data_IF_920780252375
#
_entry.id   IF_920780252375
#
_cell.length_a   1.000
_cell.length_b   1.000
_cell.length_c   1.000
_cell.angle_alpha   90.00
_cell.angle_beta   90.00
_cell.angle_gamma   90.00
#
_symmetry.space_group_name_H-M   'P 1'
#
loop_
_entity.id
_entity.type
_entity.pdbx_description
1 polymer ?
#
# COMPACT_ATOMS: atom_id res chain seq x y z
N UNK A 1 -4.47 13.30 14.51
CA UNK A 1 -4.99 14.00 15.68
C UNK A 1 -6.66 13.30 15.27
N UNK A 2 -7.25 13.40 16.19
CA UNK A 2 -8.78 12.45 16.53
C UNK A 2 -9.28 13.62 17.11
N UNK A 3 -10.64 14.70 17.13
CA UNK A 3 -11.37 15.06 17.59
C UNK A 3 -13.12 14.38 18.13
N UNK A 4 -13.33 13.79 19.32
CA UNK A 4 -14.29 13.33 19.55
C UNK A 4 -15.22 14.43 19.83
N UNK A 5 -16.30 14.50 19.73
CA UNK A 5 -17.67 15.02 20.51
C UNK A 5 -18.98 13.84 20.79
N UNK A 6 -19.72 14.26 21.39
CA UNK A 6 -21.18 13.63 21.47
C UNK A 6 -21.95 13.27 20.09
N UNK A 7 -22.00 14.07 19.11
CA UNK A 7 -22.85 13.41 17.78
C UNK A 7 -21.97 12.95 17.07
N UNK A 8 -20.53 13.79 17.12
CA UNK A 8 -19.69 13.16 15.73
C UNK A 8 -18.16 13.09 16.42
N UNK A 9 -17.06 12.33 15.15
CA UNK A 9 -15.41 12.03 15.26
C UNK A 9 -15.18 12.42 13.84
N UNK A 10 -14.28 13.72 13.92
CA UNK A 10 -13.29 13.83 12.97
C UNK A 10 -11.94 13.02 13.51
N UNK A 11 -11.70 12.44 12.69
CA UNK A 11 -10.29 11.68 12.17
C UNK A 11 -9.38 12.11 11.29
N UNK A 12 -8.13 12.42 11.59
CA UNK A 12 -7.28 12.77 10.62
C UNK A 12 -6.34 11.85 9.84
N UNK A 13 -6.72 11.20 8.53
CA UNK A 13 -6.57 10.25 7.97
C UNK A 13 -5.17 10.03 6.83
N UNK A 14 -4.95 11.75 6.53
CA UNK A 14 -3.46 11.70 6.16
C UNK A 14 -3.18 13.63 5.82
N UNK A 15 -2.35 13.80 5.48
CA UNK A 15 -1.98 15.30 5.34
C UNK A 15 -3.20 15.52 4.24
N UNK A 16 -4.19 17.03 4.33
CA UNK A 16 -5.17 17.36 4.11
C UNK A 16 -6.49 16.67 4.33
N UNK A 17 -6.35 14.83 4.24
CA UNK A 17 -7.68 14.20 4.33
C UNK A 17 -7.67 14.16 6.01
N UNK A 18 -9.24 14.28 5.72
CA UNK A 18 -10.58 13.73 7.27
C UNK A 18 -11.06 13.09 7.48
N UNK A 19 -11.80 11.99 8.00
CA UNK A 19 -12.84 11.47 8.00
C UNK A 19 -14.05 11.37 9.15
N UNK A 20 -14.91 12.30 8.60
CA UNK A 20 -16.16 12.70 9.80
C UNK A 20 -16.79 11.87 9.67
N UNK A 21 -17.51 10.98 10.89
CA UNK A 21 -18.29 10.68 11.20
C UNK A 21 -19.32 10.65 12.41
N UNK A 22 -20.93 10.67 12.28
CA UNK A 22 -21.58 10.54 13.30
C UNK A 22 -22.77 10.00 13.01
N UNK A 23 -23.54 10.61 14.02
CA UNK A 23 -25.00 10.18 13.84
C UNK A 23 -26.03 11.41 13.89
N UNK A 24 -26.73 12.05 13.11
CA UNK A 24 -27.79 13.06 13.10
C UNK A 24 -28.75 12.62 14.04
N UNK A 25 -29.70 13.45 14.82
CA UNK A 25 -30.49 13.48 15.83
C UNK A 25 -31.67 12.83 15.42
N UNK A 26 -32.09 11.93 13.89
CA UNK A 26 -33.12 11.45 13.68
C UNK A 26 -32.61 9.98 13.34
N UNK A 27 -31.23 9.43 14.15
CA UNK A 27 -30.44 7.92 14.06
C UNK A 27 -30.02 7.65 12.30
N UNK A 28 -29.84 8.83 11.27
CA UNK A 28 -29.04 8.35 10.68
C UNK A 28 -27.56 8.72 10.94
N UNK A 29 -26.73 7.60 10.41
CA UNK A 29 -25.74 7.54 10.37
C UNK A 29 -25.01 8.46 8.81
N UNK A 30 -23.56 9.04 9.06
CA UNK A 30 -22.82 9.32 8.15
C UNK A 30 -21.70 9.37 8.31
N UNK A 31 -20.93 8.35 7.10
CA UNK A 31 -19.30 8.62 6.86
C UNK A 31 -18.62 9.82 6.01
N UNK A 32 -18.34 10.97 6.26
CA UNK A 32 -17.83 11.71 4.87
C UNK A 32 -16.38 11.62 5.04
N UNK A 33 -15.71 11.54 3.99
CA UNK A 33 -14.16 12.13 3.52
C UNK A 33 -14.14 13.81 3.38
N UNK A 34 -13.12 14.59 3.72
CA UNK A 34 -12.82 15.54 4.02
C UNK A 34 -11.72 16.02 3.37
N UNK A 35 -11.42 16.39 2.43
CA UNK A 35 -10.87 16.92 1.92
C UNK A 35 -10.17 18.49 2.23
N UNK A 36 -8.96 18.59 2.73
CA UNK A 36 -8.75 20.68 2.91
C UNK A 36 -8.31 20.83 1.83
N UNK A 37 -7.76 20.12 0.98
CA UNK A 37 -6.84 21.11 -0.29
C UNK A 37 -6.60 19.71 -1.26
N UNK A 38 -5.95 19.93 -2.09
CA UNK A 38 -5.42 19.10 -3.20
C UNK A 38 -3.77 18.59 -2.70
N UNK A 39 -3.83 17.22 -2.79
CA UNK A 39 -2.86 16.29 -2.64
C UNK A 39 -2.24 15.56 -3.76
N UNK A 40 -0.76 15.55 -3.83
CA UNK A 40 0.03 14.31 -4.75
C UNK A 40 1.07 13.89 -3.94
N UNK A 41 1.71 13.28 -4.05
CA UNK A 41 2.67 12.49 -3.95
C UNK A 41 3.62 11.33 -4.87
N UNK A 42 4.73 11.49 -5.37
CA UNK A 42 5.93 11.16 -5.95
C UNK A 42 6.14 10.38 -5.12
N UNK A 43 5.77 8.56 -5.81
CA UNK A 43 6.40 7.43 -5.17
C UNK A 43 6.98 6.40 -6.05
N UNK A 44 7.79 6.24 -6.28
CA UNK A 44 8.73 5.15 -7.47
C UNK A 44 8.55 5.39 -8.99
N UNK A 45 8.89 7.01 -8.89
CA UNK A 45 8.92 7.50 -10.42
C UNK A 45 7.41 7.83 -10.76
N UNK A 46 6.29 7.83 -10.16
CA UNK A 46 4.84 8.15 -10.26
C UNK A 46 4.14 9.16 -9.15
N UNK A 47 3.64 9.96 -9.70
CA UNK A 47 3.07 10.88 -9.09
C UNK A 47 1.80 10.56 -8.99
N UNK A 48 0.79 10.04 -8.08
CA UNK A 48 -0.70 9.97 -7.14
C UNK A 48 -0.84 10.42 -6.34
N UNK A 49 -2.35 11.05 -6.13
CA UNK A 49 -3.01 11.37 -5.11
C UNK A 49 -4.29 11.72 -6.13
N UNK A 50 -5.16 12.88 -5.26
CA UNK A 50 -6.59 13.61 -5.40
C UNK A 50 -6.35 15.29 -6.00
N UNK A 51 -6.97 15.52 -6.64
CA UNK A 51 -7.13 16.74 -6.71
C UNK A 51 -8.31 17.24 -6.85
N UNK A 52 -8.96 18.85 -5.88
CA UNK A 52 -10.25 19.25 -6.18
C UNK A 52 -10.56 19.99 -7.24
N UNK A 53 -10.80 19.79 -8.38
CA UNK A 53 -11.59 20.23 -9.66
C UNK A 53 -12.90 20.78 -9.95
N UNK A 54 -13.62 21.58 -10.23
CA UNK A 54 -14.76 21.96 -10.89
C UNK A 54 -14.43 20.96 -12.05
N UNK A 55 -15.74 20.69 -12.22
CA UNK A 55 -15.80 20.30 -13.61
C UNK A 55 -15.84 20.91 -14.98
N UNK A 56 -16.01 22.29 -14.77
CA UNK A 56 -15.31 23.05 -15.94
C UNK A 56 -14.26 23.55 -16.33
N UNK A 57 -13.52 22.84 -14.98
CA UNK A 57 -11.74 23.36 -15.32
C UNK A 57 -11.36 21.57 -16.12
N UNK A 58 -11.87 20.85 -15.37
CA UNK A 58 -11.10 19.15 -15.99
C UNK A 58 -11.54 19.75 -17.78
N UNK A 59 -12.24 19.58 -17.69
CA UNK A 59 -13.31 19.72 -19.15
C UNK A 59 -12.21 20.66 -20.24
N UNK A 60 -11.89 21.88 -19.76
CA UNK A 60 -11.07 22.50 -20.30
C UNK A 60 -9.14 22.08 -20.47
N UNK A 61 -9.12 21.30 -19.14
CA UNK A 61 -7.63 20.81 -19.44
C UNK A 61 -7.90 19.44 -20.40
N UNK A 62 -9.04 18.54 -20.92
CA UNK A 62 -9.34 17.80 -21.78
C UNK A 62 -9.30 17.70 -23.00
N UNK A 63 -9.17 19.14 -23.49
CA UNK A 63 -9.10 20.11 -24.82
C UNK A 63 -8.15 20.23 -25.01
N UNK A 64 -6.87 19.96 -24.32
CA UNK A 64 -5.82 20.66 -25.13
C UNK A 64 -4.78 18.90 -24.83
N UNK A 65 -3.60 18.88 -25.32
CA UNK A 65 -2.52 17.62 -25.43
C UNK A 65 -1.83 17.73 -24.52
N UNK A 66 -1.41 17.44 -23.80
CA UNK A 66 -0.70 17.58 -22.83
C UNK A 66 0.85 16.56 -22.81
N UNK A 67 2.02 17.60 -22.61
CA UNK A 67 3.40 16.64 -22.44
C UNK A 67 3.64 16.27 -21.42
N UNK A 68 3.17 16.79 -19.93
CA UNK A 68 3.46 16.74 -18.63
C UNK A 68 2.10 17.03 -17.80
N UNK A 69 2.64 16.63 -16.85
CA UNK A 69 1.81 17.34 -15.70
C UNK A 69 1.50 18.36 -15.59
N UNK A 70 2.63 18.98 -15.55
CA UNK A 70 2.90 20.42 -15.16
C UNK A 70 1.76 21.24 -15.93
N UNK A 71 1.69 20.74 -17.58
CA UNK A 71 0.95 21.44 -18.50
C UNK A 71 -0.50 21.00 -18.51
N UNK A 72 -0.47 19.46 -17.78
CA UNK A 72 -2.03 19.67 -17.11
C UNK A 72 -2.55 20.40 -16.35
N UNK A 73 -1.73 20.67 -15.26
CA UNK A 73 -2.22 22.17 -13.94
C UNK A 73 -2.15 23.23 -14.40
N UNK A 74 -1.59 23.83 -15.59
CA UNK A 74 -1.51 25.12 -16.03
C UNK A 74 -2.69 25.81 -16.41
N UNK A 75 -3.63 24.44 -17.11
CA UNK A 75 -4.82 24.88 -17.69
C UNK A 75 -5.77 25.20 -16.36
N UNK A 76 -5.41 24.86 -14.71
CA UNK A 76 -6.54 24.62 -13.54
C UNK A 76 -5.79 25.87 -13.14
N UNK A 77 -6.80 26.48 -12.96
CA UNK A 77 -6.39 27.81 -12.45
C UNK A 77 -5.97 28.15 -10.46
N UNK A 78 -6.37 27.36 -9.95
CA UNK A 78 -6.30 27.34 -8.57
C UNK A 78 -5.20 26.08 -8.40
N UNK A 79 -4.63 25.43 -9.12
CA UNK A 79 -3.33 24.33 -8.45
C UNK A 79 -2.38 25.74 -9.00
N UNK A 80 -1.66 26.32 -7.91
CA UNK A 80 -0.37 26.86 -7.62
C UNK A 80 0.98 25.76 -7.18
N UNK A 81 1.59 25.65 -8.79
CA UNK A 81 1.88 24.41 -8.89
C UNK A 81 3.49 24.80 -8.71
N UNK A 82 3.28 25.69 -7.53
CA UNK A 82 5.06 26.58 -7.16
C UNK A 82 5.60 25.51 -5.99
N UNK A 83 5.19 24.73 -5.28
CA UNK A 83 5.95 23.96 -4.34
C UNK A 83 5.58 22.55 -4.56
N UNK A 84 5.83 21.91 -5.27
CA UNK A 84 5.89 20.25 -5.27
C UNK A 84 6.42 20.30 -3.96
N UNK A 85 7.09 21.19 -3.12
CA UNK A 85 7.87 20.75 -2.01
C UNK A 85 6.92 20.49 -0.60
N UNK A 86 6.04 21.08 -0.49
CA UNK A 86 5.09 21.65 0.59
C UNK A 86 4.33 20.15 0.22
N UNK A 87 3.91 19.80 -0.85
CA UNK A 87 2.96 18.74 -1.16
C UNK A 87 4.25 17.28 -1.05
N UNK A 88 5.04 17.05 -1.18
CA UNK A 88 5.86 16.43 -0.81
C UNK A 88 6.73 15.78 0.60
N UNK A 89 6.05 16.49 1.44
CA UNK A 89 6.64 16.44 3.06
C UNK A 89 6.34 15.21 3.80
N UNK A 90 5.59 14.16 3.04
CA UNK A 90 4.70 12.95 4.09
C UNK A 90 6.25 11.68 3.80
N UNK A 91 6.99 11.57 2.56
CA UNK A 91 8.10 11.22 2.61
C UNK A 91 8.90 9.99 3.41
N UNK A 92 8.45 9.65 4.72
CA UNK A 92 9.33 8.55 5.52
C UNK A 92 8.70 7.02 5.45
N UNK A 93 7.82 6.62 4.56
CA UNK A 93 7.24 5.34 5.20
C UNK A 93 7.85 4.35 4.09
N UNK A 94 8.65 4.53 2.66
CA UNK A 94 9.05 3.65 2.09
C UNK A 94 10.01 4.40 1.27
N UNK A 95 11.35 4.68 2.00
CA UNK A 95 12.53 4.62 1.31
C UNK A 95 13.31 3.36 0.87
N UNK A 96 12.58 2.19 0.96
CA UNK A 96 13.10 0.68 1.05
C UNK A 96 12.82 0.23 -0.27
N UNK A 97 13.77 -0.07 -1.67
CA UNK A 97 13.19 -0.74 -2.67
C UNK A 97 13.17 -2.19 -2.29
N UNK A 98 11.85 -2.65 -1.85
CA UNK A 98 11.20 -3.83 -1.96
C UNK A 98 11.01 -4.66 -3.03
N UNK A 99 11.23 -4.34 -5.06
CA UNK A 99 11.20 -4.90 -5.75
C UNK A 99 12.33 -5.91 -5.80
N UNK A 100 13.47 -5.61 -5.32
CA UNK A 100 14.43 -7.01 -5.31
C UNK A 100 13.42 -8.65 -4.97
N UNK A 101 12.30 -8.07 -4.49
CA UNK A 101 11.70 -9.41 -4.33
C UNK A 101 11.03 -10.37 -5.51
N UNK A 102 10.61 -9.64 -6.58
CA UNK A 102 10.74 -10.14 -7.63
C UNK A 102 11.71 -10.93 -8.12
N UNK A 103 12.77 -10.87 -7.64
CA UNK A 103 14.11 -12.31 -7.94
C UNK A 103 14.18 -13.25 -6.69
N UNK A 104 13.64 -13.10 -5.95
CA UNK A 104 13.38 -14.25 -4.99
C UNK A 104 12.38 -15.15 -4.99
N UNK A 105 13.25 -16.44 -4.56
CA UNK A 105 12.32 -17.69 -4.79
C UNK A 105 10.77 -17.62 -4.32
N UNK A 106 10.38 -18.65 -5.41
CA UNK A 106 9.11 -18.82 -5.37
C UNK A 106 8.36 -18.74 -3.77
N UNK A 107 8.62 -19.53 -2.92
CA UNK A 107 8.57 -19.84 -1.56
C UNK A 107 8.75 -18.85 -0.64
N UNK A 108 9.46 -17.84 -1.12
CA UNK A 108 9.64 -16.79 -0.25
C UNK A 108 8.73 -15.44 -0.59
N UNK A 109 8.34 -15.34 -2.01
CA UNK A 109 7.40 -14.43 -2.31
C UNK A 109 6.03 -15.31 -1.70
N UNK A 110 5.52 -16.71 -1.88
CA UNK A 110 4.84 -16.84 -1.41
C UNK A 110 4.13 -16.85 -0.11
N UNK A 111 5.39 -16.63 1.13
CA UNK A 111 5.51 -16.35 2.39
C UNK A 111 5.15 -14.82 3.07
N UNK A 112 5.76 -13.90 1.92
CA UNK A 112 5.56 -12.86 2.37
C UNK A 112 3.76 -12.47 1.45
N UNK A 113 3.04 -12.91 0.60
CA UNK A 113 1.87 -12.98 0.51
C UNK A 113 1.03 -13.34 1.34
N UNK A 114 1.38 -14.76 2.23
CA UNK A 114 0.33 -15.06 3.20
C UNK A 114 0.36 -14.36 4.70
N UNK A 115 1.58 -13.55 4.55
CA UNK A 115 1.19 -12.29 5.35
C UNK A 115 0.47 -11.33 5.78
N UNK A 116 0.12 -11.23 4.37
CA UNK A 116 -1.08 -9.62 3.69
C UNK A 116 -2.43 -10.64 3.76
N UNK A 117 -3.31 -9.77 4.31
CA UNK A 117 -4.71 -10.26 4.25
C UNK A 117 -5.20 -9.64 2.59
N UNK A 118 -6.11 -10.19 2.36
CA UNK A 118 -6.72 -10.24 0.72
C UNK A 118 -7.13 -8.25 0.57
N UNK A 119 -7.56 -7.89 1.78
CA UNK A 119 -7.37 -6.49 1.70
C UNK A 119 -6.55 -5.40 1.42
N UNK A 120 -5.45 -5.65 2.41
CA UNK A 120 -4.28 -5.22 2.33
C UNK A 120 -3.76 -5.41 0.78
N UNK A 121 -3.66 -6.63 0.26
CA UNK A 121 -3.56 -6.96 -1.11
C UNK A 121 -4.28 -5.97 -2.19
N UNK A 122 -5.29 -6.18 -1.93
CA UNK A 122 -6.40 -5.09 -2.80
C UNK A 122 -5.64 -3.96 -3.00
N UNK A 123 -5.65 -3.15 -1.91
CA UNK A 123 -5.40 -1.86 -1.59
C UNK A 123 -3.83 -1.46 -1.69
N UNK A 124 -2.78 -2.68 -1.91
CA UNK A 124 -1.49 -2.65 -2.34
C UNK A 124 -1.49 -2.89 -4.00
N UNK A 125 -2.56 -3.53 -4.49
CA UNK A 125 -2.51 -3.51 -6.22
C UNK A 125 -2.97 -2.17 -6.71
N UNK A 126 -3.70 -1.60 -5.82
CA UNK A 126 -4.22 0.17 -6.28
C UNK A 126 -3.14 1.24 -6.09
N UNK A 127 -2.25 0.76 -5.17
CA UNK A 127 -1.15 1.73 -4.87
C UNK A 127 -0.19 1.73 -4.94
N UNK A 128 0.80 0.63 -5.34
CA UNK A 128 1.76 -0.07 -5.64
C UNK A 128 2.38 -0.42 -7.33
N UNK A 129 0.75 -0.36 -8.02
CA UNK A 129 1.18 -0.20 -8.98
C UNK A 129 1.39 -1.36 -10.44
N UNK A 130 2.10 -1.57 -11.59
CA UNK A 130 2.39 -2.54 -12.30
C UNK A 130 3.51 -3.66 -11.81
N UNK A 131 4.62 -3.08 -10.72
CA UNK A 131 5.31 -3.82 -10.32
C UNK A 131 4.71 -5.23 -9.20
N UNK A 132 3.82 -4.40 -8.07
CA UNK A 132 3.32 -5.39 -7.30
C UNK A 132 2.10 -6.28 -7.99
N UNK A 133 1.65 -5.51 -8.88
CA UNK A 133 0.66 -6.40 -10.13
C UNK A 133 1.61 -7.61 -10.29
N UNK A 134 2.51 -7.23 -11.04
CA UNK A 134 3.68 -8.44 -11.36
C UNK A 134 3.86 -9.55 -10.45
N UNK A 135 4.28 -8.77 -9.24
CA UNK A 135 4.31 -9.85 -7.97
C UNK A 135 3.67 -10.73 -7.74
N UNK A 136 2.00 -9.96 -7.69
CA UNK A 136 1.13 -10.84 -7.16
C UNK A 136 0.36 -11.60 -8.05
N UNK A 137 0.24 -11.25 -9.52
CA UNK A 137 0.23 -12.49 -10.71
C UNK A 137 0.98 -13.53 -10.47
N UNK A 138 2.20 -13.61 -10.43
CA UNK A 138 3.21 -14.21 -10.64
C UNK A 138 3.31 -15.75 -8.92
N UNK A 139 2.65 -14.70 -8.27
CA UNK A 139 3.08 -15.29 -6.74
C UNK A 139 1.65 -16.28 -6.78
N UNK A 140 0.47 -15.69 -6.39
CA UNK A 140 -0.34 -16.34 -5.52
C UNK A 140 -1.34 -17.22 -6.74
N UNK A 141 -1.71 -17.65 -5.89
CA UNK A 141 -2.90 -18.78 -6.37
C UNK A 141 -4.06 -18.62 -6.63
N UNK A 142 -5.13 -19.36 -7.51
CA UNK A 142 -6.24 -19.31 -8.47
C UNK A 142 -7.10 -18.32 -7.41
N UNK A 143 -6.90 -19.26 -6.14
CA UNK A 143 -8.29 -18.44 -5.30
C UNK A 143 -8.29 -17.95 -4.42
N UNK A 144 -6.29 -17.69 -4.49
CA UNK A 144 -6.24 -15.88 -3.51
C UNK A 144 -6.38 -14.59 -4.91
N UNK A 145 -6.34 -15.00 -5.93
CA UNK A 145 -6.65 -14.06 -7.02
C UNK A 145 -7.81 -13.77 -7.16
N UNK A 146 -8.96 -15.11 -6.80
CA UNK A 146 -10.12 -14.44 -6.64
C UNK A 146 -10.74 -14.18 -5.33
N UNK A 147 -10.38 -14.22 -4.51
CA UNK A 147 -10.70 -13.17 -3.36
C UNK A 147 -9.96 -12.44 -3.19
N UNK A 148 -9.18 -11.85 -3.82
CA UNK A 148 -8.70 -10.45 -3.85
C UNK A 148 -9.60 -9.92 -5.12
N UNK A 149 -9.64 -10.25 -6.01
CA UNK A 149 -10.47 -9.74 -7.06
C UNK A 149 -12.19 -9.27 -6.52
N UNK A 150 -12.94 -10.00 -5.15
CA UNK A 150 -13.89 -9.62 -4.89
C UNK A 150 -13.58 -8.48 -3.95
N UNK A 151 -12.46 -8.41 -2.96
CA UNK A 151 -12.41 -7.06 -2.37
C UNK A 151 -12.00 -5.96 -3.05
N UNK A 152 -11.42 -6.19 -4.13
CA UNK A 152 -11.69 -4.73 -5.06
C UNK A 152 -12.55 -4.60 -5.58
N UNK A 153 -13.90 -5.03 -6.64
CA UNK A 153 -14.87 -5.36 -6.13
C UNK A 153 -15.82 -4.59 -5.25
N UNK A 154 -15.62 -4.96 -3.72
CA UNK A 154 -16.32 -3.98 -2.75
C UNK A 154 -15.61 -3.01 -2.48
N UNK A 155 -14.16 -2.79 -2.76
CA UNK A 155 -13.51 -1.29 -2.38
C UNK A 155 -13.77 -0.48 -3.23
N UNK A 156 -14.05 -0.99 -4.36
CA UNK A 156 -14.73 0.07 -6.00
C UNK A 156 -16.45 0.30 -5.16
N UNK A 157 -17.04 -0.29 -4.61
CA UNK A 157 -17.90 -0.01 -4.47
C UNK A 157 -18.47 0.88 -3.34
N UNK A 158 -17.54 1.08 -2.62
CA UNK A 158 -17.75 2.22 -0.88
C UNK A 158 -18.95 2.13 -0.16
N UNK A 159 -18.94 0.78 -0.21
CA UNK A 159 -19.61 0.13 0.87
C UNK A 159 -18.83 -0.13 2.26
N UNK A 160 -19.51 -0.05 3.41
CA UNK A 160 -18.79 -0.17 4.83
C UNK A 160 -18.21 -1.39 4.99
N UNK A 161 -17.93 -1.60 5.88
CA UNK A 161 -17.40 -2.64 6.66
C UNK A 161 -18.20 -4.22 6.50
N UNK A 162 -19.33 -4.38 6.49
CA UNK A 162 -20.64 -5.35 6.15
C UNK A 162 -20.47 -5.87 5.29
N UNK A 163 -20.00 -5.40 3.97
CA UNK A 163 -20.10 -5.96 2.89
C UNK A 163 -19.23 -7.28 1.84
N UNK A 164 -18.41 -7.58 2.27
CA UNK A 164 -17.35 -8.51 1.80
C UNK A 164 -17.39 -9.76 3.14
N UNK A 165 -17.39 -10.86 2.09
CA UNK A 165 -17.50 -12.53 3.04
C UNK A 165 -16.09 -12.88 3.31
N UNK A 166 -15.06 -12.04 3.01
CA UNK A 166 -13.61 -12.87 3.05
C UNK A 166 -12.60 -11.35 4.01
N UNK A 167 -13.43 -10.06 4.45
CA UNK A 167 -12.56 -8.81 5.68
C UNK A 167 -13.27 -8.13 5.95
N UNK A 168 -12.78 -8.25 6.96
CA UNK A 168 -13.99 -6.48 7.24
C UNK A 168 -13.24 -5.31 7.26
N UNK A 169 -12.48 -5.17 6.97
CA UNK A 169 -11.64 -3.77 6.92
C UNK A 169 -11.42 -3.05 5.19
N UNK A 170 -12.07 -2.55 4.77
CA UNK A 170 -12.33 -1.79 3.29
C UNK A 170 -12.18 -0.38 3.40
N UNK A 171 -11.61 0.32 3.91
CA UNK A 171 -11.20 2.05 3.56
C UNK A 171 -10.35 1.82 2.49
N UNK A 172 -10.22 2.52 1.21
CA UNK A 172 -9.48 3.33 0.83
C UNK A 172 -8.29 4.14 1.76
N UNK A 173 -9.05 4.20 3.36
CA UNK A 173 -8.24 5.02 4.20
C UNK A 173 -7.07 4.45 4.46
N UNK A 174 -6.79 2.92 4.40
CA UNK A 174 -6.13 2.33 4.67
C UNK A 174 -4.95 1.74 4.06
N UNK A 175 -4.69 2.71 2.91
CA UNK A 175 -3.41 2.18 1.84
C UNK A 175 -1.77 2.60 2.83
N UNK A 176 -1.84 3.82 3.62
CA UNK A 176 -0.52 3.58 4.41
C UNK A 176 -0.17 2.68 6.02
N UNK A 177 -1.48 1.91 5.91
CA UNK A 177 -1.63 0.75 6.94
C UNK A 177 -1.29 -0.36 5.64
N UNK A 178 -1.72 -0.60 4.77
CA UNK A 178 -1.36 -1.79 4.13
C UNK A 178 0.20 -1.56 3.36
N UNK A 179 0.49 -0.22 2.89
CA UNK A 179 2.03 -0.42 2.82
C UNK A 179 3.07 -0.54 4.25
N UNK A 180 2.53 -0.18 5.22
CA UNK A 180 3.70 -0.22 6.38
C UNK A 180 3.83 -1.73 6.79
N UNK A 181 2.37 -2.54 6.50
CA UNK A 181 2.26 -4.43 6.88
C UNK A 181 2.74 -4.98 5.85
N UNK A 182 2.97 -4.07 4.51
CA UNK A 182 3.67 -4.87 3.74
C UNK A 182 5.22 -4.82 4.19
N UNK A 183 5.64 -3.43 4.20
CA UNK A 183 7.29 -3.17 4.31
C UNK A 183 7.71 -3.99 5.52
N UNK A 184 7.18 -3.90 6.81
CA UNK A 184 6.85 -4.81 7.72
C UNK A 184 7.28 -6.02 7.61
N UNK A 185 6.44 -6.90 6.45
CA UNK A 185 6.04 -8.28 6.27
C UNK A 185 7.75 -8.47 5.70
N UNK A 186 7.81 -7.83 4.10
CA UNK A 186 9.04 -7.75 3.44
C UNK A 186 9.92 -8.05 4.23
N UNK A 187 10.49 -6.92 5.15
CA UNK A 187 11.99 -6.75 5.87
C UNK A 187 11.45 -8.26 6.95
N UNK A 188 10.67 -8.78 7.55
CA UNK A 188 10.77 -9.61 8.08
C UNK A 188 11.13 -10.95 7.53
N UNK A 189 10.64 -10.81 6.28
CA UNK A 189 10.72 -12.36 5.26
C UNK A 189 12.36 -11.79 4.83
N UNK A 190 13.14 -11.04 4.22
CA UNK A 190 13.88 -10.42 4.13
C UNK A 190 15.45 -10.78 4.97
N UNK A 191 14.87 -10.83 5.85
CA UNK A 191 15.81 -11.41 7.16
C UNK A 191 15.76 -12.62 7.39
N UNK A 192 14.62 -13.06 7.33
CA UNK A 192 14.57 -14.82 7.17
C UNK A 192 15.47 -15.53 6.30
N UNK A 193 14.66 -14.93 4.64
CA UNK A 193 15.65 -15.50 3.80
C UNK A 193 17.08 -15.78 3.74
N UNK A 194 17.71 -14.05 4.11
CA UNK A 194 19.49 -14.31 4.21
C UNK A 194 19.81 -14.58 5.45
N UNK A 195 19.06 -15.19 6.76
CA UNK A 195 19.67 -16.18 7.84
C UNK A 195 19.71 -17.33 6.77
N UNK A 196 18.74 -17.84 6.04
CA UNK A 196 18.77 -19.35 5.65
C UNK A 196 19.58 -19.52 4.63
N UNK A 197 19.87 -17.79 3.71
CA UNK A 197 21.46 -18.12 2.56
C UNK A 197 22.03 -18.03 3.35
N UNK A 198 22.58 -17.16 4.71
CA UNK A 198 24.04 -16.85 4.84
C UNK A 198 24.33 -17.96 5.85
N UNK A 199 23.34 -18.89 6.61
CA UNK A 199 23.69 -20.09 7.09
C UNK A 199 23.82 -21.10 6.09
N UNK A 200 25.28 -21.15 5.68
CA UNK A 200 25.84 -22.33 4.91
C UNK A 200 25.44 -23.12 6.17
N UNK A 201 25.34 -24.35 6.14
CA UNK A 201 25.20 -25.78 6.04
C UNK A 201 26.39 -25.66 6.15
N UNK A 202 26.86 -26.57 8.10
CA UNK A 202 28.49 -26.77 7.95
C UNK A 202 28.66 -27.70 7.61
N UNK A 203 29.60 -26.89 6.74
CA UNK A 203 30.06 -28.68 5.12
C UNK A 203 29.98 -29.29 5.42
N UNK A 204 29.51 -30.28 4.97
CA UNK A 204 29.67 -31.66 5.29
C UNK A 204 31.06 -32.55 5.78
N UNK A 205 31.76 -32.06 5.60
CA UNK A 205 33.31 -32.29 5.99
C UNK A 205 33.85 -31.96 7.16
N UNK A 206 33.59 -31.27 8.07
CA UNK A 206 33.92 -30.77 9.41
C UNK A 206 33.28 -31.92 10.27
N UNK A 207 32.36 -32.09 10.19
CA UNK A 207 31.67 -33.41 10.90
C UNK A 207 32.18 -34.61 10.91
N UNK A 208 32.98 -34.95 10.04
CA UNK A 208 33.81 -36.38 9.31
C UNK A 208 35.52 -36.45 10.31
N UNK A 209 36.08 -34.90 9.94
CA UNK A 209 37.05 -34.89 10.54
C UNK A 209 37.00 -34.64 12.00
N UNK A 210 36.30 -34.40 12.80
CA UNK A 210 36.05 -34.15 14.08
C UNK A 210 35.74 -35.72 14.90
N UNK A 211 35.45 -36.56 14.39
CA UNK A 211 34.67 -37.90 14.64
C UNK A 211 35.97 -38.81 14.52
N UNK A 212 37.07 -38.40 13.35
CA UNK A 212 38.03 -39.57 13.14
C UNK A 212 39.34 -38.91 13.86
N UNK A 213 39.48 -37.89 14.69
CA UNK A 213 40.40 -37.11 15.76
C UNK A 213 39.99 -37.84 16.86
N UNK A 214 38.99 -38.27 17.19
CA UNK A 214 38.44 -38.53 18.22
C UNK A 214 38.50 -40.17 18.38
N UNK A 215 38.49 -40.52 17.52
CA UNK A 215 38.73 -42.19 17.75
C UNK A 215 39.96 -42.91 17.14
N UNK A 216 41.26 -41.70 16.85
CA UNK A 216 42.68 -42.35 17.12
C UNK A 216 42.92 -41.72 18.28
N UNK A 217 42.82 -41.59 19.22
CA UNK A 217 43.41 -41.12 20.42
C UNK A 217 42.86 -42.49 22.10
N UNK A 218 42.39 -43.57 21.62
CA UNK A 218 42.24 -44.66 22.33
C UNK A 218 43.05 -45.10 21.67
#
# INVERSE_FOLDING_TARGET
KVVERESYKLQKNGPGVYKLEGTESDGRTYSIIIATGNYLREAGGKINGFIHLEEAELNRALQVEHSSLRSFFSEIKNIQVEDYSGILQNNQVMELSWEEILDWERFWKEQLLLLLNPNQVALLLVTLGLTFKRFFYETATDKQKQIVSDELFYLNQGVGEAASPHTRNKGIMNFDSAKRTFLDSYLSIKEKREKEQGTEKPSGNEKKNRLKSALRGI
#
